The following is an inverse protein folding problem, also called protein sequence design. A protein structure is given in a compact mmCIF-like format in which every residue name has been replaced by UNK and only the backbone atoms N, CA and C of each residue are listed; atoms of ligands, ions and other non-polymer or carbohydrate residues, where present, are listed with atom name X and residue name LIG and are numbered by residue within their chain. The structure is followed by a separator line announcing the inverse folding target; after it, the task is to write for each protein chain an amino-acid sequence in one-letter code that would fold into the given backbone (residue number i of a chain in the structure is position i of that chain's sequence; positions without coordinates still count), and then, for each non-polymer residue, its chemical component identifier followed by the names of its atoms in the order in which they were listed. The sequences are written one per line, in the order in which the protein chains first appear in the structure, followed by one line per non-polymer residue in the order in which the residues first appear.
data_IF_946574791147
#
_entry.id   IF_946574791147
#
_cell.length_a   1.000
_cell.length_b   1.000
_cell.length_c   1.000
_cell.angle_alpha   90.00
_cell.angle_beta   90.00
_cell.angle_gamma   90.00
#
_symmetry.space_group_name_H-M   'P 1'
#
loop_
_entity.id
_entity.type
_entity.pdbx_description
1 polymer ?
#
# COMPACT_ATOMS: atom_id res chain seq x y z
N UNK A 1 -53.24 28.78 -43.25
CA UNK A 1 -51.66 29.12 -43.15
C UNK A 1 -50.88 27.57 -42.54
N UNK A 2 -49.77 27.00 -43.36
CA UNK A 2 -48.72 25.88 -42.33
C UNK A 2 -47.91 27.14 -41.36
N UNK A 3 -47.56 25.95 -40.18
CA UNK A 3 -46.65 26.87 -39.54
C UNK A 3 -45.34 26.13 -39.61
N UNK A 4 -44.37 27.09 -38.56
CA UNK A 4 -42.80 26.75 -39.24
C UNK A 4 -42.56 25.92 -38.73
N UNK A 5 -41.64 24.79 -39.77
CA UNK A 5 -41.18 23.20 -39.25
C UNK A 5 -39.94 23.30 -38.11
N UNK A 6 -40.06 21.77 -37.86
CA UNK A 6 -39.00 21.60 -36.83
C UNK A 6 -37.57 21.96 -37.28
N UNK A 7 -36.87 22.26 -36.35
CA UNK A 7 -35.47 22.62 -36.62
C UNK A 7 -34.56 21.23 -36.47
N UNK A 8 -33.60 21.19 -37.06
CA UNK A 8 -33.13 19.64 -37.40
C UNK A 8 -31.81 19.74 -36.58
N UNK A 9 -31.92 18.55 -35.54
CA UNK A 9 -30.49 18.02 -35.39
C UNK A 9 -28.94 18.67 -35.20
N UNK A 10 -28.80 18.81 -33.87
CA UNK A 10 -27.15 18.57 -33.63
C UNK A 10 -26.84 17.82 -32.76
N UNK A 11 -26.34 16.52 -33.12
CA UNK A 11 -25.49 16.24 -32.66
C UNK A 11 -23.86 16.68 -32.75
N UNK A 12 -23.39 16.75 -31.83
CA UNK A 12 -22.05 17.20 -31.63
C UNK A 12 -21.47 16.65 -30.45
N UNK A 13 -21.01 15.00 -31.07
CA UNK A 13 -20.21 14.12 -29.83
C UNK A 13 -19.31 15.01 -29.29
N UNK A 14 -19.43 14.65 -27.89
CA UNK A 14 -18.49 14.64 -26.53
C UNK A 14 -16.96 14.25 -27.21
N UNK A 15 -16.33 15.16 -27.57
CA UNK A 15 -14.87 14.65 -27.78
C UNK A 15 -13.99 13.89 -26.13
N UNK A 16 -14.27 12.93 -26.27
CA UNK A 16 -13.63 11.81 -25.83
C UNK A 16 -12.03 12.18 -26.05
N UNK A 17 -11.47 12.77 -25.58
CA UNK A 17 -9.62 12.77 -25.50
C UNK A 17 -9.25 11.81 -25.07
N UNK A 18 -9.10 10.71 -25.42
CA UNK A 18 -8.28 9.61 -25.15
C UNK A 18 -6.85 10.16 -25.32
N UNK A 19 -6.43 9.90 -23.97
CA UNK A 19 -5.23 10.60 -23.54
C UNK A 19 -4.24 9.10 -23.52
N UNK A 20 -3.51 9.06 -24.85
CA UNK A 20 -2.45 7.91 -24.86
C UNK A 20 -1.57 8.23 -23.83
N UNK A 21 -1.43 7.06 -22.92
CA UNK A 21 -0.69 7.10 -22.05
C UNK A 21 0.49 5.58 -22.61
N UNK A 22 1.39 6.35 -22.96
CA UNK A 22 2.27 5.36 -23.32
C UNK A 22 3.89 6.05 -23.12
N UNK A 23 4.39 6.18 -22.16
CA UNK A 23 5.90 6.75 -21.18
C UNK A 23 5.81 5.97 -19.61
N UNK A 24 6.91 4.90 -19.84
CA UNK A 24 7.32 3.61 -18.84
C UNK A 24 7.65 4.78 -17.62
N UNK A 25 6.67 4.22 -16.78
CA UNK A 25 6.58 5.08 -15.49
C UNK A 25 8.04 4.78 -14.36
N UNK A 26 9.09 5.24 -14.83
CA UNK A 26 9.84 5.49 -14.11
C UNK A 26 9.47 5.58 -12.30
N UNK A 27 10.52 4.33 -11.48
CA UNK A 27 10.24 4.51 -10.20
C UNK A 27 11.08 4.80 -9.59
N UNK A 28 11.72 5.32 -8.23
CA UNK A 28 12.88 5.26 -7.49
C UNK A 28 12.46 4.13 -6.11
N UNK A 29 13.38 3.70 -5.55
CA UNK A 29 13.03 3.30 -4.52
C UNK A 29 14.28 3.17 -3.66
N UNK A 30 13.27 3.81 -2.23
CA UNK A 30 14.74 3.47 -1.32
C UNK A 30 14.24 2.14 -0.50
N UNK A 31 15.19 1.18 0.86
CA UNK A 31 14.80 0.00 1.27
C UNK A 31 15.61 0.06 2.27
N UNK A 32 14.64 0.33 3.63
CA UNK A 32 16.27 0.22 4.98
C UNK A 32 15.57 -0.69 5.54
N UNK A 33 16.29 -1.48 6.24
CA UNK A 33 16.30 -2.82 6.99
C UNK A 33 15.81 -2.42 8.35
N UNK A 34 14.80 -3.06 9.24
CA UNK A 34 14.29 -2.57 10.43
C UNK A 34 14.83 -3.90 11.28
N UNK A 35 15.99 -3.02 11.73
CA UNK A 35 17.05 -4.14 12.82
C UNK A 35 16.11 -4.48 14.32
N UNK A 36 16.14 -5.46 14.87
CA UNK A 36 15.22 -5.76 16.18
C UNK A 36 16.26 -4.82 17.24
N UNK A 37 15.34 -3.98 18.26
CA UNK A 37 16.09 -3.71 19.30
C UNK A 37 15.40 -3.96 20.74
N UNK A 38 16.64 -3.79 21.76
CA UNK A 38 16.01 -4.36 22.95
C UNK A 38 14.05 -4.42 23.46
N UNK A 39 13.76 -3.44 23.10
CA UNK A 39 12.14 -2.91 23.35
C UNK A 39 11.34 -3.89 22.08
N UNK A 40 11.79 -4.44 21.58
CA UNK A 40 11.34 -5.06 20.12
C UNK A 40 10.89 -6.85 21.07
N UNK A 41 11.59 -6.95 21.50
CA UNK A 41 11.66 -8.17 22.28
C UNK A 41 10.74 -8.94 23.23
N UNK A 42 10.16 -7.58 23.81
CA UNK A 42 9.13 -7.15 24.92
C UNK A 42 8.19 -8.27 24.48
N UNK A 43 7.53 -8.44 23.00
CA UNK A 43 6.64 -9.09 22.13
C UNK A 43 6.98 -10.05 21.29
N UNK A 44 8.04 -9.48 20.90
CA UNK A 44 8.87 -10.18 19.67
C UNK A 44 9.89 -11.41 19.79
N UNK A 45 10.14 -11.72 20.92
CA UNK A 45 11.35 -12.11 21.21
C UNK A 45 11.24 -13.81 21.52
N UNK A 46 12.12 -14.78 22.08
CA UNK A 46 11.62 -15.67 22.00
C UNK A 46 11.13 -16.15 23.44
N UNK A 47 11.01 -15.55 24.64
CA UNK A 47 10.25 -15.65 25.89
C UNK A 47 9.57 -14.18 25.65
N UNK A 48 8.09 -14.07 25.84
CA UNK A 48 6.88 -13.49 25.98
C UNK A 48 6.41 -13.71 27.04
N UNK A 49 5.92 -12.66 27.82
CA UNK A 49 5.03 -12.85 29.20
C UNK A 49 4.11 -13.59 29.36
N UNK A 50 2.77 -14.33 29.72
CA UNK A 50 2.57 -14.81 29.55
C UNK A 50 0.42 -14.47 29.10
N UNK A 51 0.63 -13.03 29.66
CA UNK A 51 -0.25 -11.79 29.34
C UNK A 51 -0.40 -11.65 27.50
N UNK A 52 1.15 -11.22 27.30
CA UNK A 52 1.40 -10.44 25.86
C UNK A 52 1.07 -12.00 24.87
N UNK A 53 1.65 -13.41 25.39
CA UNK A 53 1.69 -14.04 24.33
C UNK A 53 0.05 -14.71 24.20
N UNK A 54 -1.24 -14.59 25.64
CA UNK A 54 -2.32 -14.55 25.26
C UNK A 54 -3.27 -13.61 24.10
N UNK A 55 -2.97 -12.56 24.63
CA UNK A 55 -3.25 -11.47 23.76
C UNK A 55 -2.56 -11.14 22.10
N UNK A 56 -1.40 -12.17 21.71
CA UNK A 56 -1.01 -12.12 20.47
C UNK A 56 -1.96 -13.31 20.16
N UNK A 57 -1.53 -14.41 20.60
CA UNK A 57 -2.85 -15.79 20.23
C UNK A 57 -4.55 -15.45 19.83
N UNK A 58 -4.78 -14.17 20.42
CA UNK A 58 -6.24 -14.05 20.30
C UNK A 58 -6.56 -13.16 18.99
N UNK A 59 -5.24 -12.32 19.12
CA UNK A 59 -5.67 -11.34 18.11
C UNK A 59 -4.93 -11.38 16.97
N UNK A 60 -3.59 -12.23 16.97
CA UNK A 60 -2.76 -12.53 15.60
C UNK A 60 -2.98 -13.86 15.58
N UNK A 61 -3.67 -14.50 15.35
CA UNK A 61 -3.96 -16.41 14.76
C UNK A 61 -2.88 -16.90 14.26
N UNK A 62 -2.08 -16.18 13.06
CA UNK A 62 -1.60 -16.73 12.07
C UNK A 62 0.10 -15.57 12.56
N UNK A 63 0.26 -15.24 13.85
CA UNK A 63 1.38 -14.53 13.83
C UNK A 63 2.58 -15.02 13.57
N UNK A 64 3.48 -14.71 12.70
CA UNK A 64 5.08 -15.54 12.54
C UNK A 64 6.16 -14.09 13.04
N UNK A 65 5.74 -12.79 14.27
CA UNK A 65 6.76 -11.88 14.33
C UNK A 65 7.06 -12.20 15.69
N UNK A 66 7.20 -13.57 15.94
CA UNK A 66 8.00 -13.72 17.24
C UNK A 66 9.23 -14.46 17.13
N UNK A 67 10.01 -15.02 18.11
CA UNK A 67 11.05 -15.56 18.36
C UNK A 67 12.53 -15.08 17.88
N UNK A 68 12.45 -13.87 17.43
CA UNK A 68 13.90 -13.09 17.28
C UNK A 68 14.53 -12.98 18.23
N UNK A 69 15.82 -12.90 18.11
CA UNK A 69 17.13 -12.57 18.96
C UNK A 69 17.25 -10.80 18.59
N UNK A 70 18.33 -10.34 19.21
CA UNK A 70 18.79 -8.58 19.14
C UNK A 70 19.64 -8.49 18.06
N UNK A 71 19.20 -7.59 16.98
CA UNK A 71 20.19 -7.32 16.12
C UNK A 71 19.52 -7.79 14.63
N UNK A 72 18.80 -9.01 14.62
CA UNK A 72 18.13 -9.66 13.98
C UNK A 72 17.28 -9.00 12.87
N UNK A 73 17.19 -9.21 11.36
CA UNK A 73 16.36 -8.44 10.31
C UNK A 73 14.85 -8.90 10.75
N UNK A 74 13.96 -7.79 11.23
CA UNK A 74 12.45 -8.16 11.84
C UNK A 74 12.15 -7.67 10.29
N UNK A 75 12.23 -6.71 9.27
CA UNK A 75 11.89 -6.75 8.31
C UNK A 75 12.46 -5.24 7.29
N UNK A 76 11.90 -4.80 7.01
CA UNK A 76 12.07 -3.26 6.11
C UNK A 76 10.94 -2.64 6.26
N UNK A 77 11.86 -1.09 6.05
CA UNK A 77 10.58 0.01 5.49
C UNK A 77 11.21 0.19 3.75
N UNK A 78 9.55 0.84 3.18
CA UNK A 78 10.31 1.37 1.82
C UNK A 78 9.80 2.42 1.30
N UNK A 79 10.16 3.16 0.57
CA UNK A 79 9.82 4.78 -0.34
C UNK A 79 9.70 4.03 -1.20
N UNK A 80 8.88 4.58 -1.93
CA UNK A 80 8.60 4.65 -3.51
C UNK A 80 7.96 5.62 -4.20
N UNK A 81 8.92 6.32 -5.10
CA UNK A 81 8.40 8.11 -5.61
C UNK A 81 8.47 7.38 -7.27
N UNK A 82 7.16 7.44 -7.65
CA UNK A 82 7.25 7.61 -9.10
C UNK A 82 8.16 9.16 -9.79
N UNK A 83 8.87 8.89 -10.90
CA UNK A 83 9.70 10.17 -11.37
C UNK A 83 8.58 10.27 -12.33
N UNK A 84 8.69 11.80 -12.81
CA UNK A 84 8.37 12.63 -13.95
C UNK A 84 8.14 11.93 -15.02
#
# INVERSE_FOLDING_TARGET
MPGPAPISRHGRTSKRRVRSVDSRTMSSWLLIAQPVQPVCLTCHGKRLAGDVRTAIAEHYRDDRATGYALGDVRGAIYLRKALP
#
